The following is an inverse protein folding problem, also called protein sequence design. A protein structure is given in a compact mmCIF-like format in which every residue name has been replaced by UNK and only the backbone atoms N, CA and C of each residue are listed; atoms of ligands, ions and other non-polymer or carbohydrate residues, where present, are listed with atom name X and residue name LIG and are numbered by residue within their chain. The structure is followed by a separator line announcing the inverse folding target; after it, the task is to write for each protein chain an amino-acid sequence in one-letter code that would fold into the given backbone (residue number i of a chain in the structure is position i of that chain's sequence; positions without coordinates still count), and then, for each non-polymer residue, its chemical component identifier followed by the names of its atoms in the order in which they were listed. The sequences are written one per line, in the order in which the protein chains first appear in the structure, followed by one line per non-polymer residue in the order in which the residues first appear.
data_IF_972770682710
#
_entry.id   IF_972770682710
#
_cell.length_a   1.000
_cell.length_b   1.000
_cell.length_c   1.000
_cell.angle_alpha   90.00
_cell.angle_beta   90.00
_cell.angle_gamma   90.00
#
_symmetry.space_group_name_H-M   'P 1'
#
loop_
_entity.id
_entity.type
_entity.pdbx_description
1 polymer ?
#
# COMPACT_ATOMS: atom_id res chain seq x y z
N UNK A 1 -2.47 0.75 17.52
CA UNK A 1 -1.05 1.70 17.35
C UNK A 1 -1.90 2.99 17.54
N UNK A 2 -2.11 3.34 19.10
CA UNK A 2 -2.50 4.57 19.49
C UNK A 2 -1.92 5.17 20.33
N UNK A 3 -1.70 6.59 19.95
CA UNK A 3 -0.89 7.60 20.85
C UNK A 3 -1.32 8.21 21.64
N UNK A 4 -1.36 8.36 22.65
CA UNK A 4 -1.27 9.46 24.02
C UNK A 4 -0.47 10.05 24.81
N UNK A 5 -0.81 10.74 25.34
CA UNK A 5 0.18 12.15 26.43
C UNK A 5 -0.02 11.57 27.54
N UNK A 6 0.96 11.42 28.13
CA UNK A 6 1.42 10.50 29.73
C UNK A 6 1.70 11.54 30.35
N UNK A 7 1.20 11.97 31.82
CA UNK A 7 1.86 12.87 32.56
C UNK A 7 1.98 12.62 33.44
N UNK A 8 3.54 12.39 34.05
CA UNK A 8 4.14 12.32 35.56
C UNK A 8 4.21 13.60 35.91
N UNK A 9 3.44 13.30 37.51
CA UNK A 9 3.75 14.27 38.18
C UNK A 9 4.57 14.18 39.07
N UNK A 10 5.76 14.61 39.27
CA UNK A 10 6.84 14.80 40.11
C UNK A 10 6.62 15.65 41.31
N UNK A 11 7.31 15.93 42.53
CA UNK A 11 7.11 16.80 43.92
C UNK A 11 6.72 17.77 43.38
N UNK A 12 8.11 18.55 42.42
CA UNK A 12 7.61 20.03 42.36
C UNK A 12 7.13 20.30 41.08
N UNK A 13 6.73 19.36 39.73
CA UNK A 13 6.86 19.82 38.59
C UNK A 13 5.80 18.46 37.67
N UNK A 14 5.02 18.66 36.87
CA UNK A 14 4.65 17.91 35.39
C UNK A 14 4.82 17.90 34.67
N UNK A 15 4.98 16.38 34.31
CA UNK A 15 6.11 15.98 33.01
C UNK A 15 5.42 15.60 31.79
N UNK A 16 5.33 15.91 30.67
CA UNK A 16 4.78 15.76 29.62
C UNK A 16 5.71 15.05 28.96
N UNK A 17 5.22 14.01 28.19
CA UNK A 17 5.53 12.69 26.97
C UNK A 17 4.68 12.39 26.38
N UNK A 18 4.97 11.96 25.23
CA UNK A 18 3.82 11.14 24.00
C UNK A 18 4.18 9.77 24.13
N UNK A 19 3.71 9.15 23.98
CA UNK A 19 3.61 7.65 24.19
C UNK A 19 2.36 6.67 22.80
N UNK A 20 3.65 5.87 22.58
CA UNK A 20 2.67 4.67 21.63
C UNK A 20 2.69 3.66 22.28
N UNK A 21 1.11 2.85 22.49
CA UNK A 21 0.79 1.66 22.42
C UNK A 21 0.95 1.12 21.11
N UNK A 22 1.35 -0.56 22.05
CA UNK A 22 1.62 -1.10 20.80
C UNK A 22 1.87 -2.51 21.44
N UNK A 23 1.17 -3.58 20.60
CA UNK A 23 0.90 -5.10 21.17
C UNK A 23 2.36 -5.74 20.85
N UNK A 24 3.22 -6.48 21.91
CA UNK A 24 3.87 -7.13 21.97
C UNK A 24 3.98 -8.45 22.52
N UNK A 25 4.45 -9.06 21.19
CA UNK A 25 4.38 -10.76 21.30
C UNK A 25 4.83 -11.75 22.42
N UNK A 26 6.01 -10.85 22.55
CA UNK A 26 6.72 -11.40 24.06
C UNK A 26 6.54 -11.62 24.85
N UNK A 27 5.66 -10.64 25.49
CA UNK A 27 4.85 -10.28 26.80
C UNK A 27 3.35 -10.55 26.58
N UNK A 28 2.42 -10.95 25.48
CA UNK A 28 1.11 -11.43 25.60
C UNK A 28 0.60 -10.19 25.59
N UNK A 29 0.76 -8.80 25.56
CA UNK A 29 -0.06 -7.53 26.37
C UNK A 29 0.15 -6.18 25.44
N UNK A 30 -0.08 -4.88 25.90
CA UNK A 30 -0.14 -4.12 25.32
C UNK A 30 1.17 -3.31 26.12
N UNK A 31 2.56 -3.30 25.11
CA UNK A 31 3.47 -2.00 25.49
C UNK A 31 3.67 -0.82 25.26
N UNK A 32 3.95 -0.08 26.09
CA UNK A 32 3.97 1.50 26.13
C UNK A 32 5.65 1.89 25.37
N UNK A 33 5.94 2.75 23.98
CA UNK A 33 7.20 2.81 23.41
C UNK A 33 6.82 4.62 24.02
N UNK A 34 7.98 5.32 23.97
CA UNK A 34 8.16 6.87 24.68
C UNK A 34 8.27 7.29 22.73
N UNK A 35 7.51 7.94 22.58
CA UNK A 35 7.80 8.64 21.50
C UNK A 35 8.81 10.04 21.04
N UNK A 36 8.01 10.83 21.99
CA UNK A 36 8.65 12.27 22.13
C UNK A 36 8.30 12.33 23.87
N UNK A 37 9.47 12.98 24.05
CA UNK A 37 9.84 13.65 25.89
C UNK A 37 9.55 15.16 25.46
N UNK A 38 8.36 15.89 26.16
CA UNK A 38 8.12 17.22 25.99
C UNK A 38 8.63 18.32 26.76
N UNK A 39 8.66 17.48 28.06
CA UNK A 39 9.64 18.61 29.35
C UNK A 39 8.87 18.68 30.08
N UNK A 40 9.17 19.87 30.99
CA UNK A 40 8.13 20.09 32.18
C UNK A 40 6.89 20.91 31.50
N UNK A 41 5.97 21.26 32.21
CA UNK A 41 4.89 21.86 31.88
C UNK A 41 4.88 23.86 32.53
N UNK A 42 6.70 23.73 33.51
CA UNK A 42 6.70 24.96 33.74
C UNK A 42 7.70 25.71 33.05
N UNK A 43 8.18 24.98 32.21
CA UNK A 43 8.87 25.26 30.83
C UNK A 43 8.73 25.29 29.77
N UNK A 44 7.51 25.02 29.22
CA UNK A 44 6.72 24.64 28.02
C UNK A 44 5.82 26.16 28.36
N UNK A 45 4.78 26.54 29.39
CA UNK A 45 4.39 27.75 29.80
C UNK A 45 5.57 28.67 29.42
N UNK A 46 6.64 29.32 30.46
CA UNK A 46 7.55 30.34 29.91
C UNK A 46 8.31 29.84 28.67
N UNK A 47 7.69 29.18 27.80
CA UNK A 47 8.41 29.24 25.92
C UNK A 47 7.13 29.93 25.72
N UNK A 48 5.77 30.25 26.01
CA UNK A 48 4.68 30.87 25.52
C UNK A 48 3.54 29.86 25.09
N UNK A 49 3.09 28.77 25.46
CA UNK A 49 2.03 27.98 26.02
C UNK A 49 1.20 28.19 26.79
N UNK A 50 0.26 28.65 26.25
CA UNK A 50 -0.50 29.27 28.16
C UNK A 50 -1.19 27.60 28.24
N UNK A 51 -1.73 27.09 27.23
CA UNK A 51 -2.13 25.73 28.03
C UNK A 51 -1.50 24.26 27.36
N UNK A 52 -0.45 24.13 27.78
CA UNK A 52 0.72 22.93 27.01
C UNK A 52 -0.37 21.62 27.20
N UNK A 53 -0.72 21.11 27.89
CA UNK A 53 -1.54 19.98 27.90
C UNK A 53 -2.67 19.95 26.86
N UNK A 54 -3.62 20.63 26.79
CA UNK A 54 -4.62 21.10 25.48
C UNK A 54 -3.69 21.19 24.63
N UNK A 55 -2.79 21.96 24.14
CA UNK A 55 -1.82 21.69 22.82
C UNK A 55 -1.84 20.59 22.33
N UNK A 56 -0.73 19.87 23.57
CA UNK A 56 -0.48 18.44 23.21
C UNK A 56 -1.36 17.47 23.04
N UNK A 57 -2.72 17.46 23.55
CA UNK A 57 -3.61 16.61 23.70
C UNK A 57 -4.21 16.74 21.86
N UNK A 58 -4.07 18.13 21.97
CA UNK A 58 -4.86 17.83 20.18
C UNK A 58 -3.73 17.57 19.04
N UNK A 59 -2.66 17.78 19.16
CA UNK A 59 -1.58 16.93 18.54
C UNK A 59 -2.09 15.51 18.46
N UNK A 60 -1.87 14.81 20.00
CA UNK A 60 -1.88 13.50 19.73
C UNK A 60 -3.26 12.97 19.23
N UNK A 61 -4.03 13.59 19.00
CA UNK A 61 -5.56 13.63 18.30
C UNK A 61 -5.24 13.72 16.85
N UNK A 62 -4.67 14.46 16.87
CA UNK A 62 -4.44 14.38 14.81
C UNK A 62 -3.01 13.10 14.40
N UNK A 63 -2.27 12.98 15.27
CA UNK A 63 -1.45 11.87 15.09
C UNK A 63 -2.21 10.68 14.89
N UNK A 64 -2.99 10.24 15.64
CA UNK A 64 -4.30 9.25 15.81
C UNK A 64 -5.51 9.05 14.78
N UNK A 65 -5.72 10.46 14.34
CA UNK A 65 -6.02 10.65 13.15
C UNK A 65 -5.51 9.98 11.21
N UNK A 66 -4.56 10.49 11.84
CA UNK A 66 -3.66 10.21 10.17
C UNK A 66 -3.23 8.91 10.33
N UNK A 67 -3.18 7.94 11.93
CA UNK A 67 -2.72 6.63 11.56
C UNK A 67 -3.98 5.77 11.46
N UNK A 68 -5.07 6.09 11.61
CA UNK A 68 -6.03 5.73 11.58
C UNK A 68 -6.46 5.55 9.56
N UNK A 69 -6.65 6.96 8.85
CA UNK A 69 -5.73 7.03 7.70
C UNK A 69 -5.01 6.10 6.64
N UNK A 70 -3.76 5.52 7.88
CA UNK A 70 -2.80 5.14 6.63
C UNK A 70 -3.06 3.54 7.30
N UNK A 71 -3.56 3.34 7.79
CA UNK A 71 -4.27 2.11 8.17
C UNK A 71 -5.22 1.72 7.11
N UNK A 72 -5.93 2.32 6.18
CA UNK A 72 -6.47 1.95 5.08
C UNK A 72 -5.38 0.76 4.29
N UNK A 73 -5.76 -0.40 4.22
CA UNK A 73 -4.77 -1.41 3.94
C UNK A 73 -4.19 -0.94 2.24
N UNK A 74 -3.14 -0.88 2.41
CA UNK A 74 -2.53 -0.90 0.80
C UNK A 74 -2.21 -2.25 0.64
N UNK A 75 -2.42 -3.10 1.27
CA UNK A 75 -2.67 -4.72 0.34
C UNK A 75 -3.62 -4.68 0.22
N UNK A 76 -4.49 -5.04 -1.05
CA UNK A 76 -5.82 -5.70 -1.57
C UNK A 76 -5.44 -6.53 -1.40
N UNK A 77 -7.17 -7.53 -1.29
CA UNK A 77 -7.09 -9.13 -0.82
C UNK A 77 -7.01 -9.69 -2.35
N UNK A 78 -6.77 -9.09 -3.52
CA UNK A 78 -6.52 -9.51 -4.57
C UNK A 78 -4.88 -8.90 -4.98
N UNK A 79 -3.81 -9.81 -5.05
CA UNK A 79 -2.96 -9.71 -5.73
C UNK A 79 -2.89 -9.00 -7.10
N UNK A 80 -2.01 -7.96 -7.36
CA UNK A 80 -1.95 -7.10 -8.83
C UNK A 80 -1.87 -8.09 -9.89
N UNK A 81 -1.00 -9.11 -9.68
CA UNK A 81 -1.05 -9.95 -10.71
C UNK A 81 -1.00 -11.31 -10.34
N UNK A 82 -1.74 -11.83 -11.15
CA UNK A 82 -2.61 -13.16 -11.29
C UNK A 82 -2.38 -14.09 -12.10
N UNK A 83 -2.40 -15.33 -12.75
CA UNK A 83 -2.32 -15.30 -14.31
C UNK A 83 -0.85 -15.48 -14.32
N UNK A 84 0.28 -16.13 -14.01
CA UNK A 84 1.28 -15.96 -14.12
C UNK A 84 1.99 -17.39 -15.28
N UNK A 85 0.87 -18.52 -15.50
CA UNK A 85 0.66 -19.45 -15.50
C UNK A 85 1.05 -19.68 -17.30
N UNK A 86 1.07 -18.76 -18.05
CA UNK A 86 1.10 -18.32 -19.52
C UNK A 86 2.49 -18.35 -20.24
N UNK A 87 3.48 -18.36 -18.98
CA UNK A 87 4.72 -17.74 -19.88
C UNK A 87 5.22 -18.87 -20.17
N UNK A 88 5.12 -20.21 -20.52
CA UNK A 88 5.54 -21.66 -21.35
C UNK A 88 5.38 -21.37 -22.30
N UNK A 89 3.82 -20.77 -22.85
CA UNK A 89 3.38 -20.40 -23.82
C UNK A 89 4.06 -19.33 -24.67
N UNK A 90 3.95 -18.12 -23.88
CA UNK A 90 4.91 -17.28 -24.47
C UNK A 90 6.41 -17.82 -24.84
N UNK A 91 6.90 -18.64 -23.83
CA UNK A 91 8.07 -19.14 -24.49
C UNK A 91 8.18 -19.83 -25.94
N UNK A 92 7.28 -20.47 -25.64
CA UNK A 92 7.37 -21.27 -26.87
C UNK A 92 6.84 -20.43 -28.07
N UNK A 93 5.76 -19.54 -28.24
CA UNK A 93 5.65 -18.17 -29.21
C UNK A 93 7.12 -17.50 -29.33
N UNK A 94 8.12 -17.08 -28.77
CA UNK A 94 8.93 -16.83 -29.07
C UNK A 94 10.13 -17.70 -30.08
N UNK A 95 10.13 -18.54 -29.73
CA UNK A 95 11.08 -19.59 -30.22
C UNK A 95 10.68 -19.73 -31.18
N UNK A 96 9.05 -20.28 -31.98
CA UNK A 96 8.48 -20.25 -33.25
C UNK A 96 9.08 -18.85 -33.67
N UNK A 97 8.97 -17.95 -33.38
CA UNK A 97 9.43 -16.58 -34.41
C UNK A 97 8.50 -15.55 -35.25
N UNK A 98 7.47 -16.49 -34.56
CA UNK A 98 6.33 -16.22 -35.81
C UNK A 98 5.84 -14.42 -35.93
N UNK A 99 6.42 -13.50 -34.79
CA UNK A 99 6.05 -12.28 -34.85
C UNK A 99 6.72 -11.68 -35.92
N UNK A 100 7.66 -12.40 -36.89
CA UNK A 100 8.71 -11.41 -38.03
C UNK A 100 7.26 -11.81 -39.20
N UNK A 101 6.47 -12.56 -39.13
CA UNK A 101 5.97 -12.99 -39.89
C UNK A 101 4.43 -12.12 -39.83
N UNK A 102 4.17 -12.16 -38.58
CA UNK A 102 2.85 -11.27 -38.27
C UNK A 102 3.04 -9.59 -38.74
N UNK A 103 4.66 -9.53 -38.26
CA UNK A 103 4.99 -8.24 -38.91
C UNK A 103 4.73 -7.30 -39.56
N UNK A 104 4.07 -8.42 -41.06
CA UNK A 104 4.66 -8.22 -42.60
C UNK A 104 2.92 -7.69 -42.87
N UNK A 105 2.08 -7.86 -42.20
CA UNK A 105 0.98 -7.64 -42.48
C UNK A 105 0.43 -6.47 -42.22
N UNK A 106 1.41 -5.78 -41.25
CA UNK A 106 1.50 -4.67 -40.80
C UNK A 106 1.51 -3.54 -41.98
N UNK A 107 2.25 -3.82 -42.75
CA UNK A 107 2.46 -2.83 -43.87
C UNK A 107 1.24 -3.27 -44.87
N UNK A 108 0.71 -3.87 -45.02
CA UNK A 108 -0.57 -4.35 -45.89
C UNK A 108 -1.92 -3.81 -45.42
N UNK A 109 -1.89 -3.81 -44.04
CA UNK A 109 -2.97 -3.50 -43.26
C UNK A 109 -2.79 -1.40 -42.53
N UNK A 110 -3.82 -1.28 -42.50
CA UNK A 110 -3.53 -0.06 -41.54
C UNK A 110 -4.16 0.04 -40.41
N UNK A 111 -3.50 -1.04 -39.55
CA UNK A 111 -4.18 -1.28 -38.26
C UNK A 111 -3.59 -0.59 -37.47
N UNK A 112 -4.32 0.60 -36.26
CA UNK A 112 -3.55 1.40 -35.29
C UNK A 112 -2.64 0.30 -34.42
N UNK A 113 -2.74 -1.02 -34.04
CA UNK A 113 -2.61 -1.54 -33.09
C UNK A 113 -1.87 -2.58 -33.38
N UNK A 114 -0.59 -3.32 -32.15
CA UNK A 114 -0.03 -4.35 -32.52
C UNK A 114 -0.70 -5.85 -32.72
N UNK A 115 -0.73 -6.26 -34.47
CA UNK A 115 -1.29 -7.30 -34.22
C UNK A 115 -0.80 -8.46 -33.57
N UNK A 116 0.39 -9.06 -33.44
CA UNK A 116 1.16 -9.67 -33.01
C UNK A 116 0.57 -9.83 -31.41
N UNK A 117 0.49 -8.48 -30.63
CA UNK A 117 0.40 -8.25 -29.60
C UNK A 117 -1.39 -8.72 -29.08
N UNK A 118 -1.50 -8.10 -30.08
CA UNK A 118 -3.11 -8.69 -30.11
C UNK A 118 -3.52 -10.37 -29.59
N UNK A 119 -2.93 -10.70 -30.72
CA UNK A 119 -3.40 -12.36 -31.03
C UNK A 119 -2.88 -12.94 -29.65
N UNK A 120 -1.30 -12.65 -29.36
CA UNK A 120 -0.19 -13.82 -28.29
C UNK A 120 -1.21 -13.32 -27.28
N UNK A 121 -1.92 -12.04 -26.57
CA UNK A 121 -2.82 -11.53 -25.32
C UNK A 121 -3.90 -12.93 -25.59
N UNK A 122 -4.73 -12.83 -26.45
CA UNK A 122 -5.60 -13.54 -26.55
C UNK A 122 -5.59 -14.89 -26.09
N UNK A 123 -4.41 -15.34 -27.08
CA UNK A 123 -4.10 -16.84 -26.92
C UNK A 123 -3.89 -16.63 -24.82
N UNK A 124 -3.09 -16.28 -24.65
CA UNK A 124 -2.76 -16.32 -23.51
C UNK A 124 -3.55 -16.28 -22.35
N UNK A 125 -4.75 -15.26 -22.74
CA UNK A 125 -5.86 -15.06 -21.74
C UNK A 125 -6.92 -16.20 -22.14
N UNK A 126 -6.75 -17.22 -22.73
CA UNK A 126 -7.78 -18.38 -22.75
C UNK A 126 -6.93 -19.32 -22.35
N UNK A 127 -5.83 -19.60 -22.85
CA UNK A 127 -4.97 -20.89 -21.91
C UNK A 127 -4.80 -20.59 -20.25
N UNK A 128 -5.20 -19.29 -19.67
CA UNK A 128 -5.24 -19.26 -18.62
C UNK A 128 -6.68 -19.44 -17.50
N UNK A 129 -7.67 -18.56 -18.20
CA UNK A 129 -8.92 -18.25 -17.88
C UNK A 129 -9.74 -17.98 -18.95
N UNK A 130 -10.59 -19.36 -19.62
CA UNK A 130 -11.07 -19.69 -20.63
C UNK A 130 -12.74 -18.89 -19.82
N UNK A 131 -12.87 -17.73 -20.69
CA UNK A 131 -14.33 -16.83 -20.07
C UNK A 131 -14.56 -16.07 -21.34
N UNK A 132 -15.72 -15.41 -21.29
CA UNK A 132 -16.59 -14.48 -22.21
C UNK A 132 -15.36 -13.38 -22.55
N UNK A 133 -15.87 -13.05 -23.77
CA UNK A 133 -14.97 -11.58 -24.00
C UNK A 133 -14.84 -10.48 -23.31
N UNK A 134 -16.50 -10.07 -22.55
CA UNK A 134 -16.21 -9.15 -21.76
C UNK A 134 -15.26 -9.51 -20.49
N UNK A 135 -15.43 -10.57 -19.65
CA UNK A 135 -14.58 -11.14 -18.81
C UNK A 135 -13.32 -11.31 -18.98
N UNK A 136 -12.88 -11.33 -20.14
CA UNK A 136 -11.31 -11.43 -20.73
C UNK A 136 -10.77 -10.42 -20.72
N UNK A 137 -11.47 -8.61 -21.22
CA UNK A 137 -10.97 -7.78 -20.80
C UNK A 137 -10.91 -6.90 -19.88
N UNK A 138 -11.65 -7.79 -18.77
CA UNK A 138 -11.84 -6.12 -17.49
C UNK A 138 -11.09 -6.83 -16.64
N UNK A 139 -10.96 -8.59 -16.39
CA UNK A 139 -10.73 -9.02 -15.72
C UNK A 139 -9.22 -10.01 -15.95
N UNK A 140 -9.09 -10.31 -16.97
CA UNK A 140 -8.22 -11.59 -17.63
C UNK A 140 -7.06 -10.50 -17.64
N UNK A 141 -6.99 -9.79 -18.90
CA UNK A 141 -6.25 -8.77 -19.42
C UNK A 141 -5.17 -7.98 -18.21
N UNK A 142 -5.76 -7.20 -17.73
CA UNK A 142 -5.07 -5.84 -16.56
C UNK A 142 -4.16 -7.12 -15.73
N UNK A 143 -4.32 -8.37 -15.57
CA UNK A 143 -3.95 -9.36 -14.62
C UNK A 143 -2.09 -10.13 -15.60
N UNK A 144 -2.30 -10.13 -16.67
CA UNK A 144 -1.37 -10.26 -17.36
C UNK A 144 -0.04 -9.78 -18.01
N UNK A 145 -0.22 -8.35 -17.36
CA UNK A 145 1.21 -7.70 -17.28
C UNK A 145 1.78 -7.01 -15.82
#
# INVERSE_FOLDING_TARGET
MAYFLKIAKQQNNTYLAIYESFYSPATKGTKHRCIRSLGSVSKLKAAGIDDPIAFYKDEVEKMNQDNKQDKTKKITAVSPRRYLGYFPLKSILEELDIKKFIDFYKFTTGFEFDLYEVLSLLVYARCVSPCSKYKTYYEILPQLH
#
